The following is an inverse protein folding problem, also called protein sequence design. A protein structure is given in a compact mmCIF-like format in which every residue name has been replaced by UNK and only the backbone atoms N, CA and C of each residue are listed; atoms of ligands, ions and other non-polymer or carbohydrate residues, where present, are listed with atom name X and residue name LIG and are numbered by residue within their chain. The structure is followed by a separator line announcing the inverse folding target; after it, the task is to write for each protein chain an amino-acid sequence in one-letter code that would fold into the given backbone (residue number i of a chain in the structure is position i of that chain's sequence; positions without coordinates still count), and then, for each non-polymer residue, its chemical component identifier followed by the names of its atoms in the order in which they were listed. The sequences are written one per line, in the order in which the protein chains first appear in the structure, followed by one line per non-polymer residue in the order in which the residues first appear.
data_IF_788558764774
#
_entry.id   IF_788558764774
#
_cell.length_a   1.000
_cell.length_b   1.000
_cell.length_c   1.000
_cell.angle_alpha   90.00
_cell.angle_beta   90.00
_cell.angle_gamma   90.00
#
_symmetry.space_group_name_H-M   'P 1'
#
loop_
_entity.id
_entity.type
_entity.pdbx_description
1 polymer ?
#
# COMPACT_ATOMS: atom_id res chain seq x y z
N UNK A 1 -6.33 -11.36 -14.65
CA UNK A 1 -7.28 -9.93 -14.50
C UNK A 1 -6.38 -8.48 -14.36
N UNK A 2 -6.73 -7.06 -15.16
CA UNK A 2 -6.28 -6.19 -15.27
C UNK A 2 -7.28 -5.66 -13.78
N UNK A 3 -6.63 -4.64 -13.10
CA UNK A 3 -6.86 -3.93 -11.86
C UNK A 3 -7.86 -3.01 -12.20
N UNK A 4 -7.99 -2.30 -13.91
CA UNK A 4 -9.20 -1.38 -14.54
C UNK A 4 -10.44 -2.26 -14.57
N UNK A 5 -10.61 -3.73 -14.92
CA UNK A 5 -11.39 -4.67 -14.83
C UNK A 5 -11.92 -5.17 -13.77
N UNK A 6 -11.59 -5.26 -13.01
CA UNK A 6 -12.01 -5.63 -11.75
C UNK A 6 -13.77 -4.97 -11.42
N UNK A 7 -14.43 -5.85 -10.58
CA UNK A 7 -15.66 -5.27 -10.04
C UNK A 7 -15.92 -5.71 -8.80
N UNK A 8 -17.24 -5.06 -8.69
CA UNK A 8 -17.74 -5.85 -6.86
C UNK A 8 -18.01 -7.34 -7.27
N UNK A 9 -17.49 -7.98 -6.23
CA UNK A 9 -17.86 -9.44 -6.44
C UNK A 9 -16.86 -10.35 -6.81
N UNK A 10 -15.75 -9.77 -8.15
CA UNK A 10 -14.89 -10.89 -8.67
C UNK A 10 -13.56 -10.73 -7.37
N UNK A 11 -13.37 -12.47 -7.37
CA UNK A 11 -12.02 -12.68 -6.26
C UNK A 11 -11.05 -12.08 -6.60
N UNK A 12 -10.20 -11.76 -5.88
CA UNK A 12 -8.95 -11.17 -5.90
C UNK A 12 -8.33 -12.35 -4.69
N UNK A 13 -6.74 -12.54 -4.90
CA UNK A 13 -5.79 -13.11 -4.40
C UNK A 13 -5.47 -12.21 -2.98
N UNK A 14 -5.47 -12.61 -1.68
CA UNK A 14 -4.51 -12.55 -0.88
C UNK A 14 -3.59 -13.03 -0.20
N UNK A 15 -2.80 -12.86 0.21
CA UNK A 15 -1.10 -13.26 0.55
C UNK A 15 -1.28 -14.30 1.35
N UNK A 16 -2.55 -14.29 2.21
CA UNK A 16 -2.96 -15.81 2.94
C UNK A 16 -2.77 -16.86 2.12
N UNK A 17 -3.17 -17.11 0.48
CA UNK A 17 -3.29 -17.53 -0.08
C UNK A 17 -5.39 -18.19 -0.60
N UNK A 18 -5.79 -17.42 0.43
CA UNK A 18 -7.33 -17.63 -0.07
C UNK A 18 -7.97 -16.29 -1.14
N UNK A 19 -8.71 -16.39 -1.51
CA UNK A 19 -9.37 -15.35 -2.41
C UNK A 19 -10.65 -14.56 -1.80
N UNK A 20 -10.73 -13.21 -2.04
CA UNK A 20 -12.08 -12.58 -1.27
C UNK A 20 -12.83 -11.96 -2.01
N UNK A 21 -13.71 -11.55 -2.12
CA UNK A 21 -14.61 -10.82 -3.10
C UNK A 21 -14.33 -9.35 -3.06
N UNK A 22 -14.23 -8.57 -3.79
CA UNK A 22 -14.12 -7.06 -3.92
C UNK A 22 -15.77 -6.93 -3.29
N UNK A 23 -15.58 -5.95 -2.01
CA UNK A 23 -17.04 -5.69 -1.39
C UNK A 23 -17.30 -4.19 -2.00
N UNK A 24 -16.09 -3.69 -2.43
CA UNK A 24 -16.48 -2.05 -3.16
C UNK A 24 -14.95 -2.31 -3.89
N UNK A 25 -14.69 -1.05 -4.82
CA UNK A 25 -14.13 -0.92 -6.11
C UNK A 25 -14.89 0.24 -6.63
N UNK A 26 -13.56 1.57 -6.45
CA UNK A 26 -13.84 3.13 -7.35
C UNK A 26 -11.96 3.53 -7.77
N UNK A 27 -11.91 3.98 -9.30
CA UNK A 27 -11.02 5.06 -9.20
C UNK A 27 -11.35 5.86 -10.22
N UNK A 28 -10.78 7.10 -9.57
CA UNK A 28 -10.72 8.38 -10.36
C UNK A 28 -9.32 8.38 -11.44
N UNK A 29 -9.65 9.11 -12.05
CA UNK A 29 -8.52 10.11 -12.83
C UNK A 29 -7.94 11.46 -12.45
N UNK A 30 -6.93 11.96 -12.41
CA UNK A 30 -6.05 12.44 -11.23
C UNK A 30 -5.07 13.03 -12.38
N UNK A 31 -4.76 14.23 -12.37
CA UNK A 31 -2.86 14.72 -12.84
C UNK A 31 -2.38 14.04 -11.96
N UNK A 32 -1.08 13.84 -12.49
CA UNK A 32 0.26 13.27 -11.29
C UNK A 32 1.11 14.61 -11.22
N UNK A 33 0.41 15.45 -10.56
CA UNK A 33 1.22 16.69 -9.52
C UNK A 33 1.07 16.55 -8.28
N UNK A 34 2.15 17.37 -7.94
CA UNK A 34 2.03 17.83 -6.40
C UNK A 34 1.37 16.69 -5.56
N UNK A 35 0.42 16.45 -5.24
CA UNK A 35 -0.09 15.60 -3.58
C UNK A 35 -0.05 14.47 -4.36
N UNK A 36 -0.84 14.51 -5.73
CA UNK A 36 -1.29 13.29 -6.52
C UNK A 36 0.27 12.93 -7.46
N UNK A 37 0.70 13.17 -7.18
CA UNK A 37 2.34 12.68 -8.28
C UNK A 37 2.45 10.86 -7.44
N UNK A 38 2.51 10.05 -7.91
CA UNK A 38 2.65 8.69 -7.80
C UNK A 38 3.70 8.62 -6.93
N UNK A 39 3.91 7.40 -6.59
CA UNK A 39 5.43 6.88 -6.25
C UNK A 39 5.83 5.60 -6.79
N UNK A 40 6.45 5.78 -8.30
CA UNK A 40 6.98 4.19 -8.77
C UNK A 40 7.95 3.37 -7.78
N UNK A 41 7.60 2.53 -8.26
CA UNK A 41 8.47 1.61 -7.66
C UNK A 41 8.82 0.48 -8.89
N UNK A 42 10.10 0.32 -9.28
CA UNK A 42 10.13 -0.07 -10.31
C UNK A 42 10.56 -1.40 -10.45
N UNK A 43 10.65 -2.33 -11.04
CA UNK A 43 10.60 -4.06 -11.58
C UNK A 43 11.55 -4.43 -10.40
N UNK A 44 11.78 -5.17 -9.62
CA UNK A 44 12.85 -5.78 -8.78
C UNK A 44 12.93 -4.71 -7.73
N UNK A 45 12.43 -3.85 -7.24
CA UNK A 45 13.05 -2.96 -6.68
C UNK A 45 12.68 -3.24 -4.93
N UNK A 46 11.85 -3.89 -4.86
CA UNK A 46 11.30 -4.64 -3.13
C UNK A 46 11.90 -5.84 -3.07
N UNK A 47 13.34 -6.50 -3.52
CA UNK A 47 13.52 -7.81 -3.57
C UNK A 47 12.88 -8.43 -4.45
N UNK A 48 13.86 -9.98 -4.96
CA UNK A 48 13.23 -11.29 -4.92
C UNK A 48 12.79 -11.36 -6.38
N UNK A 49 13.28 -10.39 -6.94
CA UNK A 49 12.23 -10.19 -8.55
C UNK A 49 11.22 -9.03 -8.47
N UNK A 50 10.74 -8.72 -7.36
CA UNK A 50 9.67 -7.78 -7.24
C UNK A 50 9.87 -6.20 -7.13
N UNK A 51 8.46 -5.17 -7.23
CA UNK A 51 7.30 -6.26 -8.30
C UNK A 51 7.97 -6.80 -10.07
N UNK A 52 7.12 -7.27 -10.22
CA UNK A 52 7.64 -8.21 -11.57
C UNK A 52 7.48 -6.65 -12.83
N UNK A 53 7.19 -6.37 -13.06
CA UNK A 53 6.88 -4.97 -13.87
C UNK A 53 6.87 -3.78 -12.99
N UNK A 54 7.33 -2.77 -13.54
CA UNK A 54 7.35 -0.98 -12.85
C UNK A 54 5.79 -0.91 -12.23
N UNK A 55 5.55 -0.06 -11.05
CA UNK A 55 4.27 -0.03 -10.68
C UNK A 55 4.31 1.36 -9.82
N UNK A 56 3.31 1.83 -10.45
CA UNK A 56 2.99 3.51 -9.82
C UNK A 56 1.54 2.69 -8.68
N UNK A 57 1.93 4.04 -7.49
CA UNK A 57 0.83 3.57 -6.21
C UNK A 57 0.71 5.16 -5.58
N UNK A 58 -0.59 5.38 -4.89
CA UNK A 58 -0.29 6.91 -4.37
C UNK A 58 0.41 6.65 -3.21
N UNK A 59 0.63 7.79 -3.09
CA UNK A 59 1.61 8.24 -1.60
C UNK A 59 1.54 7.49 -0.46
N UNK A 60 0.26 7.53 0.03
CA UNK A 60 0.26 6.97 1.15
C UNK A 60 -0.39 5.08 1.04
N UNK A 61 -0.47 4.83 -0.31
CA UNK A 61 -0.43 3.60 -0.15
C UNK A 61 0.64 2.33 0.12
N UNK A 62 -0.13 1.71 1.24
CA UNK A 62 1.16 0.56 2.24
C UNK A 62 1.33 -0.13 1.31
N UNK A 63 2.51 -0.53 0.98
CA UNK A 63 3.52 -2.11 0.56
C UNK A 63 3.94 -2.24 1.59
N UNK A 64 3.32 -3.80 1.87
CA UNK A 64 4.18 -4.78 3.19
C UNK A 64 5.37 -4.98 2.64
N UNK A 65 6.16 -4.46 3.96
CA UNK A 65 7.61 -5.07 4.14
C UNK A 65 7.85 -6.49 4.94
N UNK A 66 8.32 -7.45 4.33
CA UNK A 66 8.11 -8.55 5.03
C UNK A 66 9.76 -9.02 4.74
N UNK A 67 10.57 -8.55 6.40
CA UNK A 67 12.70 -8.90 6.15
C UNK A 67 12.38 -9.31 7.89
N UNK A 68 13.87 -9.95 7.94
CA UNK A 68 14.19 -10.65 9.25
C UNK A 68 14.88 -8.75 10.05
N UNK A 69 15.29 -7.41 9.52
CA UNK A 69 14.99 -6.27 10.24
C UNK A 69 13.87 -5.99 10.39
N UNK A 70 12.70 -6.54 10.02
CA UNK A 70 11.32 -5.83 10.72
C UNK A 70 11.09 -6.88 11.62
N UNK A 71 11.23 -7.75 11.93
CA UNK A 71 11.26 -9.21 12.67
C UNK A 71 11.77 -8.56 13.64
N UNK A 72 13.16 -8.37 13.93
CA UNK A 72 14.03 -7.84 14.77
C UNK A 72 13.88 -6.16 15.77
N UNK A 73 13.17 -5.31 15.01
CA UNK A 73 12.39 -4.08 15.25
C UNK A 73 10.88 -4.57 15.75
N UNK A 74 10.43 -4.83 15.56
CA UNK A 74 9.01 -5.15 15.86
C UNK A 74 7.91 -6.25 16.05
N UNK A 75 8.90 -7.28 16.55
CA UNK A 75 8.49 -8.87 17.01
C UNK A 75 7.93 -9.39 15.79
N UNK A 76 7.85 -8.69 14.58
CA UNK A 76 6.58 -9.56 13.08
C UNK A 76 7.74 -9.56 12.33
N UNK A 77 7.90 -10.74 11.35
CA UNK A 77 8.45 -10.27 10.04
C UNK A 77 7.96 -9.32 9.30
N UNK A 78 6.38 -8.79 9.07
CA UNK A 78 5.18 -8.14 8.60
C UNK A 78 5.27 -6.66 9.07
N UNK A 79 5.54 -5.80 8.29
CA UNK A 79 4.82 -4.37 8.95
C UNK A 79 4.21 -3.86 7.40
N UNK A 80 3.09 -2.88 7.33
CA UNK A 80 2.80 -2.00 6.51
C UNK A 80 3.60 -0.61 6.67
N UNK A 81 3.92 0.10 5.59
CA UNK A 81 4.94 1.36 5.36
C UNK A 81 4.23 1.89 3.80
N UNK A 82 4.50 3.18 4.16
CA UNK A 82 3.61 4.36 2.94
C UNK A 82 4.40 4.41 2.17
N UNK A 83 4.72 3.98 0.56
CA UNK A 83 5.18 3.52 -0.76
C UNK A 83 5.81 5.20 -0.13
N UNK A 84 5.73 6.52 -0.11
CA UNK A 84 6.72 7.37 -0.48
C UNK A 84 7.69 7.48 0.71
N UNK A 85 7.51 6.67 2.19
CA UNK A 85 8.68 6.51 2.94
C UNK A 85 9.59 5.07 2.27
N UNK A 86 9.40 4.72 1.49
CA UNK A 86 10.32 4.05 0.74
C UNK A 86 10.69 4.19 -0.39
N UNK A 87 11.28 5.40 -0.74
CA UNK A 87 11.72 6.30 -1.29
C UNK A 87 13.30 6.27 -1.32
N UNK A 88 13.72 6.33 -2.19
CA UNK A 88 15.18 6.11 -2.10
C UNK A 88 15.99 4.70 -1.75
N UNK A 89 15.03 3.46 -1.59
CA UNK A 89 15.51 2.03 -1.71
C UNK A 89 14.99 1.71 -3.37
N UNK A 90 16.33 0.55 -3.74
CA UNK A 90 15.56 0.35 -5.01
C UNK A 90 15.09 0.67 -5.88
N UNK A 91 15.53 2.39 -6.04
CA UNK A 91 14.84 3.27 -7.12
C UNK A 91 14.03 3.86 -7.35
N UNK A 92 13.20 3.32 -5.78
CA UNK A 92 12.08 3.95 -5.49
C UNK A 92 11.70 5.23 -5.66
N UNK A 93 10.93 5.84 -5.97
CA UNK A 93 11.03 7.66 -6.33
C UNK A 93 9.58 7.74 -6.41
N UNK A 94 9.75 9.35 -6.04
CA UNK A 94 7.87 9.99 -6.58
C UNK A 94 8.15 10.09 -7.95
N UNK A 95 7.31 10.18 -8.96
CA UNK A 95 7.79 10.49 -10.55
C UNK A 95 6.77 11.40 -10.28
N UNK A 96 7.23 12.45 -10.52
CA UNK A 96 6.64 14.07 -10.79
C UNK A 96 6.66 14.09 -12.08
N UNK A 97 6.63 12.89 -13.40
CA UNK A 97 6.30 13.21 -14.67
C UNK A 97 4.62 13.64 -14.76
N UNK A 98 4.62 15.28 -15.59
CA UNK A 98 3.07 14.95 -15.94
C UNK A 98 2.53 14.36 -16.58
N UNK A 99 1.30 13.50 -16.12
CA UNK A 99 0.26 12.83 -16.86
C UNK A 99 -1.06 12.68 -16.11
N UNK A 100 -2.34 12.39 -16.94
CA UNK A 100 -3.34 11.84 -16.52
C UNK A 100 -2.97 9.87 -16.34
N UNK A 101 -3.63 10.26 -14.79
CA UNK A 101 -3.33 8.60 -14.62
C UNK A 101 -4.98 8.46 -13.50
N UNK A 102 -5.03 6.55 -13.55
CA UNK A 102 -6.30 6.39 -12.83
C UNK A 102 -5.49 6.14 -11.56
N UNK A 103 -5.94 6.33 -10.45
CA UNK A 103 -6.25 5.54 -8.98
C UNK A 103 -7.22 4.75 -8.63
N UNK A 104 -7.07 3.27 -8.47
CA UNK A 104 -8.09 2.46 -8.60
C UNK A 104 -7.53 1.94 -6.86
N UNK A 105 -8.84 1.57 -6.34
CA UNK A 105 -8.61 1.57 -4.82
C UNK A 105 -9.87 0.27 -5.03
N UNK A 106 -9.77 -0.52 -3.82
CA UNK A 106 -10.45 -1.46 -3.69
C UNK A 106 -10.90 -1.57 -2.10
N UNK A 107 -11.78 -2.37 -1.84
CA UNK A 107 -12.08 -2.78 -0.31
C UNK A 107 -12.57 -4.46 -0.18
N UNK A 108 -12.12 -5.09 0.85
CA UNK A 108 -12.52 -6.25 1.41
C UNK A 108 -13.41 -6.30 2.24
N UNK A 109 -14.00 -7.71 2.72
CA UNK A 109 -14.75 -7.77 4.23
C UNK A 109 -13.59 -7.26 5.15
N UNK A 110 -12.51 -7.33 5.18
CA UNK A 110 -11.39 -6.81 6.22
C UNK A 110 -10.34 -6.24 5.43
N UNK A 111 -9.60 -5.47 5.82
CA UNK A 111 -8.47 -4.99 5.66
C UNK A 111 -7.81 -6.27 5.55
N UNK A 112 -6.92 -6.45 4.03
CA UNK A 112 -5.87 -7.39 3.53
C UNK A 112 -5.09 -7.30 3.27
N UNK A 113 -4.22 -7.91 2.74
CA UNK A 113 -2.92 -8.03 1.74
C UNK A 113 -3.17 -8.43 0.57
N UNK A 114 -3.35 -7.42 -0.73
CA UNK A 114 -3.49 -8.14 -2.38
C UNK A 114 -2.39 -8.29 -2.73
N UNK A 115 -2.19 -8.94 -3.84
CA UNK A 115 -0.87 -8.99 -4.61
C UNK A 115 -1.07 -7.97 -5.97
N UNK A 116 -0.27 -6.52 -5.86
CA UNK A 116 -0.33 -5.84 -7.17
C UNK A 116 1.10 -6.12 -7.88
N UNK A 117 1.05 -6.73 -9.29
CA UNK A 117 2.10 -6.42 -9.63
C UNK A 117 3.38 -7.59 -9.36
N UNK A 118 2.42 -8.44 -8.61
CA UNK A 118 3.09 -9.96 -8.03
C UNK A 118 4.10 -9.09 -6.16
N UNK A 119 3.67 -8.10 -5.82
CA UNK A 119 4.34 -7.53 -4.99
C UNK A 119 3.13 -7.42 -3.63
N UNK A 120 3.51 -8.36 -2.48
CA UNK A 120 1.83 -7.70 -1.79
C UNK A 120 1.78 -6.22 -1.28
N UNK A 121 0.74 -5.50 -1.00
CA UNK A 121 0.26 -4.49 -0.79
C UNK A 121 -1.17 -4.37 0.08
N UNK A 122 -1.49 -3.47 0.53
CA UNK A 122 -2.94 -3.09 1.09
C UNK A 122 -4.04 -3.05 0.16
N UNK A 123 -5.28 -3.76 0.55
CA UNK A 123 -6.39 -3.40 0.45
C UNK A 123 -7.02 -2.01 0.58
N UNK A 124 -7.82 -1.46 0.44
CA UNK A 124 -7.92 -0.10 1.10
C UNK A 124 -8.57 -0.23 2.72
N UNK A 125 -8.10 0.49 3.50
CA UNK A 125 -8.66 0.88 5.09
C UNK A 125 -9.01 1.59 5.33
N UNK A 126 -10.43 1.38 5.81
CA UNK A 126 -11.34 2.59 5.88
C UNK A 126 -11.90 2.00 7.38
N UNK A 127 -11.52 2.57 8.28
CA UNK A 127 -12.12 2.05 9.69
C UNK A 127 -12.70 3.74 10.58
N UNK A 128 -13.26 3.58 11.69
CA UNK A 128 -13.02 5.01 11.70
C UNK A 128 -12.75 5.46 12.51
N UNK A 129 -11.30 5.34 12.50
CA UNK A 129 -9.96 6.25 12.73
C UNK A 129 -9.97 7.02 11.55
N UNK A 130 -10.68 6.56 10.37
CA UNK A 130 -10.06 7.41 9.19
C UNK A 130 -10.89 8.80 9.37
N UNK A 131 -12.15 8.49 9.70
CA UNK A 131 -12.87 9.48 9.95
C UNK A 131 -12.85 10.75 11.15
N UNK A 132 -12.14 9.88 12.34
CA UNK A 132 -12.32 10.66 13.52
C UNK A 132 -10.90 11.18 14.34
N UNK A 133 -9.81 10.21 14.32
CA UNK A 133 -8.69 10.61 15.23
C UNK A 133 -7.55 10.59 14.04
N UNK A 134 -7.21 11.02 12.83
CA UNK A 134 -6.15 11.21 12.42
C UNK A 134 -5.56 12.51 11.81
N UNK A 135 -4.49 12.65 13.21
CA UNK A 135 -4.01 14.22 12.80
C UNK A 135 -3.30 13.99 11.76
N UNK A 136 -3.94 14.85 10.65
CA UNK A 136 -3.37 15.53 9.59
C UNK A 136 -2.67 14.67 8.15
N UNK A 137 -3.48 14.88 7.40
CA UNK A 137 -3.01 14.26 5.79
C UNK A 137 -3.15 12.96 5.12
N UNK A 138 -3.83 11.98 5.69
CA UNK A 138 -3.78 10.53 5.61
C UNK A 138 -5.12 10.84 4.79
N UNK A 139 -6.32 11.11 5.24
CA UNK A 139 -7.69 11.00 4.21
C UNK A 139 -7.86 11.75 3.94
N UNK A 140 -6.83 13.11 3.60
CA UNK A 140 -7.52 14.58 2.34
C UNK A 140 -7.66 13.59 0.85
N UNK A 141 -6.45 12.59 0.64
CA UNK A 141 -6.26 12.28 -0.79
C UNK A 141 -7.98 11.20 -0.89
N UNK A 142 -8.20 10.38 -0.17
CA UNK A 142 -9.30 9.41 0.01
C UNK A 142 -10.82 10.05 -0.42
N UNK A 143 -10.65 11.00 1.34
CA UNK A 143 -12.18 11.76 1.26
C UNK A 143 -12.21 13.26 0.27
N UNK A 144 -11.04 13.52 -0.30
CA UNK A 144 -11.08 14.29 -1.64
C UNK A 144 -11.57 13.77 -2.57
N UNK A 145 -11.07 12.42 -2.61
CA UNK A 145 -11.49 11.34 -3.96
C UNK A 145 -13.07 10.67 -3.24
N UNK A 146 -13.25 10.52 -2.71
CA UNK A 146 -14.64 9.30 -2.63
C UNK A 146 -15.61 10.04 -1.32
N UNK A 147 -16.14 10.72 -1.42
CA UNK A 147 -16.83 11.67 -0.51
C UNK A 147 -18.14 10.27 0.19
N UNK A 148 -18.33 9.18 -0.46
CA UNK A 148 -19.31 8.86 -0.62
C UNK A 148 -18.87 7.62 0.77
N UNK A 149 -17.24 7.68 1.05
CA UNK A 149 -17.44 6.73 2.26
C UNK A 149 -17.84 7.38 2.91
N UNK A 150 -18.29 8.66 3.33
CA UNK A 150 -18.49 9.31 4.66
C UNK A 150 -19.69 9.02 5.14
N UNK A 151 -20.49 8.06 4.57
CA UNK A 151 -21.96 7.53 4.75
C UNK A 151 -22.29 6.33 5.48
N UNK A 152 -20.84 5.35 5.68
CA UNK A 152 -20.95 4.40 5.75
C UNK A 152 -19.87 3.56 6.32
N UNK A 153 -19.71 4.43 7.93
CA UNK A 153 -18.45 3.49 8.44
C UNK A 153 -18.63 1.96 9.00
N UNK A 154 -18.69 1.31 7.88
CA UNK A 154 -18.57 -0.06 8.43
C UNK A 154 -17.39 -0.67 9.20
N UNK A 155 -17.75 -0.87 10.63
CA UNK A 155 -16.87 -1.88 11.49
C UNK A 155 -15.62 -1.34 11.71
N UNK A 156 -14.89 -1.36 12.68
CA UNK A 156 -13.81 -1.66 13.37
C UNK A 156 -12.53 -2.17 12.22
N UNK A 157 -12.67 -1.80 11.04
CA UNK A 157 -11.59 -2.45 10.43
C UNK A 157 -10.26 -2.49 11.09
N UNK A 158 -9.26 -3.11 11.41
CA UNK A 158 -8.41 -3.59 11.60
C UNK A 158 -6.89 -3.62 10.85
N UNK A 159 -5.81 -3.05 11.21
CA UNK A 159 -5.04 -3.54 9.87
C UNK A 159 -4.55 -4.91 10.03
N UNK A 160 -4.51 -5.57 8.77
CA UNK A 160 -3.56 -6.68 8.20
C UNK A 160 -2.65 -6.97 9.55
N UNK A 161 -1.75 -6.11 8.80
CA UNK A 161 -0.39 -5.83 9.64
C UNK A 161 -0.09 -4.54 10.61
N UNK A 162 0.64 -4.94 11.53
CA UNK A 162 1.19 -3.65 12.13
C UNK A 162 1.27 -2.50 11.11
N UNK A 163 1.41 -1.25 11.65
CA UNK A 163 1.87 0.05 10.78
C UNK A 163 2.13 0.84 12.42
N UNK A 164 3.73 0.73 11.99
CA UNK A 164 4.50 1.18 12.64
C UNK A 164 4.90 2.38 12.57
N UNK A 165 4.86 3.76 13.87
CA UNK A 165 4.84 5.37 13.80
C UNK A 165 6.16 5.75 12.81
N UNK A 166 5.93 6.92 12.61
CA UNK A 166 6.44 7.99 11.18
C UNK A 166 8.42 7.79 11.78
N UNK A 167 8.34 7.97 13.01
CA UNK A 167 9.81 7.74 13.52
C UNK A 167 10.59 6.34 13.26
N UNK A 168 9.59 5.24 13.29
CA UNK A 168 10.12 3.45 13.40
C UNK A 168 10.08 3.08 12.17
N UNK A 169 8.93 4.19 11.19
CA UNK A 169 9.43 3.73 9.51
C UNK A 169 10.59 4.27 9.14
N UNK A 170 11.00 5.53 9.66
CA UNK A 170 12.46 6.06 9.08
C UNK A 170 13.82 5.40 9.85
N UNK A 171 13.43 4.63 10.70
CA UNK A 171 14.50 3.80 11.45
C UNK A 171 14.66 2.43 10.28
N UNK A 172 13.28 1.80 10.46
CA UNK A 172 13.31 0.47 9.17
C UNK A 172 13.82 1.01 7.89
N UNK A 173 13.52 2.00 7.09
CA UNK A 173 14.20 2.42 5.92
C UNK A 173 16.22 2.31 5.94
N UNK A 174 16.08 3.22 7.09
CA UNK A 174 17.77 3.47 7.37
C UNK A 174 18.56 2.06 7.19
N UNK A 175 18.02 1.35 8.17
CA UNK A 175 18.36 -0.10 8.42
C UNK A 175 18.17 -1.01 7.04
N UNK A 176 17.72 -0.93 6.60
CA UNK A 176 17.24 -1.45 4.94
C UNK A 176 18.65 -0.92 4.20
N UNK A 177 18.80 0.22 4.07
CA UNK A 177 19.34 1.34 3.19
C UNK A 177 21.38 0.42 3.50
N UNK A 178 21.27 0.66 5.49
CA UNK A 178 22.46 0.19 6.10
C UNK A 178 23.29 -1.28 5.50
N UNK A 179 22.27 -2.19 5.52
CA UNK A 179 22.27 -3.68 5.91
C UNK A 179 22.51 -4.23 4.41
N UNK A 180 22.14 -3.23 2.75
CA UNK A 180 21.58 -3.44 2.00
C UNK A 180 20.93 -5.08 1.55
N UNK A 181 19.56 -4.77 2.14
CA UNK A 181 18.85 -6.31 2.76
C UNK A 181 17.83 -5.53 2.02
N UNK A 182 16.85 -6.11 1.11
CA UNK A 182 15.81 -6.47 0.62
C UNK A 182 14.15 -6.18 1.38
N UNK A 183 13.55 -5.65 0.75
CA UNK A 183 12.32 -5.05 1.73
C UNK A 183 11.43 -6.23 1.35
N UNK A 184 11.45 -7.01 0.88
CA UNK A 184 10.63 -8.82 0.80
C UNK A 184 11.39 -9.57 0.44
N UNK A 185 11.82 -10.32 1.72
CA UNK A 185 12.51 -11.55 1.77
C UNK A 185 10.91 -12.83 1.45
N UNK A 186 11.60 -13.45 0.46
CA UNK A 186 10.50 -15.28 -0.23
C UNK A 186 10.93 -15.68 0.79
N UNK A 187 12.09 -16.16 1.53
CA UNK A 187 11.93 -17.13 2.85
C UNK A 187 10.85 -16.98 4.00
N UNK A 188 9.90 -15.92 4.26
CA UNK A 188 9.68 -15.57 5.22
C UNK A 188 8.16 -15.56 5.07
N UNK A 189 7.51 -16.14 3.51
CA UNK A 189 6.55 -16.27 3.52
C UNK A 189 5.85 -17.42 4.06
#
# INVERSE_FOLDING_TARGET
MRIEELRVGDLVCTDGGDAQPIRWISGRYVIAQGKNAPVLIPAGAMGAGLPERDLRVSRQHRMLVRSRIAERMFGTHEVLIPAVKLAGLGGIRLDSTPALLRYVHLMLDSHDIIIANGVPSESLYFGEQAVGKLPNSNCHEILDVFAELRLNPSRAIEFARPVPNARQQARLVARHLKNKRDMVEMSLR
#
